data_IF_722514934052
#
_entry.id   IF_722514934052
#
_cell.length_a   1.000
_cell.length_b   1.000
_cell.length_c   1.000
_cell.angle_alpha   90.00
_cell.angle_beta   90.00
_cell.angle_gamma   90.00
#
_symmetry.space_group_name_H-M   'P 1'
#
loop_
_entity.id
_entity.type
_entity.pdbx_description
1 polymer ?
#
# COMPACT_ATOMS: atom_id res chain seq x y z
N UNK A 1 -58.78 -22.24 -16.64
CA UNK A 1 -57.61 -22.07 -17.59
C UNK A 1 -56.44 -21.22 -17.64
N UNK A 2 -57.12 -20.00 -18.56
CA UNK A 2 -56.45 -18.94 -18.76
C UNK A 2 -55.75 -18.14 -17.12
N UNK A 3 -56.40 -17.98 -16.50
CA UNK A 3 -56.21 -17.01 -15.20
C UNK A 3 -54.91 -17.78 -14.60
N UNK A 4 -54.67 -19.40 -14.79
CA UNK A 4 -53.41 -19.94 -14.00
C UNK A 4 -52.52 -19.59 -14.76
N UNK A 5 -52.58 -19.36 -16.48
CA UNK A 5 -51.72 -19.42 -17.17
C UNK A 5 -50.92 -18.37 -16.70
N UNK A 6 -51.72 -17.53 -17.08
CA UNK A 6 -51.17 -15.61 -16.58
C UNK A 6 -50.75 -15.59 -15.36
N UNK A 7 -51.11 -15.91 -14.02
CA UNK A 7 -50.66 -16.00 -12.96
C UNK A 7 -48.86 -16.53 -13.21
N UNK A 8 -49.06 -18.00 -13.59
CA UNK A 8 -47.33 -18.56 -13.99
C UNK A 8 -46.56 -17.41 -14.69
N UNK A 9 -46.92 -17.09 -15.93
CA UNK A 9 -45.92 -16.12 -16.46
C UNK A 9 -45.36 -14.91 -16.40
N UNK A 10 -46.34 -14.45 -15.26
CA UNK A 10 -46.22 -13.40 -14.46
C UNK A 10 -44.96 -13.66 -13.56
N UNK A 11 -45.19 -14.76 -12.53
CA UNK A 11 -43.96 -15.03 -11.49
C UNK A 11 -42.71 -15.31 -12.18
N UNK A 12 -43.26 -16.09 -13.65
CA UNK A 12 -41.89 -16.36 -14.69
C UNK A 12 -41.13 -14.75 -14.56
N UNK A 13 -41.68 -13.78 -15.14
CA UNK A 13 -41.08 -12.69 -15.53
C UNK A 13 -40.83 -11.72 -14.44
N UNK A 14 -41.25 -11.90 -13.21
CA UNK A 14 -40.74 -11.65 -11.70
C UNK A 14 -39.10 -12.09 -11.26
N UNK A 15 -39.35 -13.13 -11.33
CA UNK A 15 -38.24 -14.05 -11.40
C UNK A 15 -36.71 -14.20 -12.00
N UNK A 16 -37.39 -13.79 -13.67
CA UNK A 16 -36.49 -13.47 -14.32
C UNK A 16 -35.36 -11.96 -14.14
N UNK A 17 -36.34 -11.05 -13.52
CA UNK A 17 -36.16 -10.04 -13.31
C UNK A 17 -35.18 -9.25 -11.43
N UNK A 18 -35.29 -10.55 -11.08
CA UNK A 18 -34.47 -10.96 -10.05
C UNK A 18 -33.30 -11.40 -10.24
N UNK A 19 -32.68 -11.78 -11.18
CA UNK A 19 -31.12 -12.18 -11.71
C UNK A 19 -30.19 -11.46 -11.18
N UNK A 20 -29.66 -11.47 -10.10
CA UNK A 20 -28.14 -10.63 -9.83
C UNK A 20 -27.39 -10.24 -11.26
N UNK A 21 -27.50 -8.90 -11.99
CA UNK A 21 -26.75 -7.96 -12.83
C UNK A 21 -25.22 -8.21 -12.18
N UNK A 22 -24.28 -9.08 -12.08
CA UNK A 22 -23.09 -8.97 -11.79
C UNK A 22 -22.57 -7.43 -13.07
N UNK A 23 -22.76 -6.31 -12.71
CA UNK A 23 -21.88 -5.27 -13.17
C UNK A 23 -20.34 -5.16 -12.99
N UNK A 24 -19.51 -6.57 -13.19
CA UNK A 24 -18.43 -6.71 -12.81
C UNK A 24 -17.67 -5.33 -13.81
N UNK A 25 -17.34 -4.28 -13.60
CA UNK A 25 -16.36 -3.37 -14.28
C UNK A 25 -15.14 -4.03 -14.28
N UNK A 26 -14.66 -5.00 -15.81
CA UNK A 26 -13.43 -5.58 -15.45
C UNK A 26 -12.19 -4.35 -15.27
N UNK A 27 -11.94 -4.47 -14.10
CA UNK A 27 -10.37 -3.53 -13.93
C UNK A 27 -9.42 -4.00 -14.13
N UNK A 28 -8.58 -4.08 -15.72
CA UNK A 28 -7.81 -4.13 -15.87
C UNK A 28 -6.51 -3.71 -15.39
N UNK A 29 -5.74 -3.73 -14.90
CA UNK A 29 -3.75 -3.42 -14.49
C UNK A 29 -3.10 -3.83 -15.54
N UNK A 30 -2.26 -3.21 -15.67
CA UNK A 30 -1.03 -3.99 -16.53
C UNK A 30 0.24 -4.14 -15.46
N UNK A 31 -0.01 -4.44 -13.98
CA UNK A 31 1.20 -4.59 -13.25
C UNK A 31 0.70 -6.12 -13.33
N UNK A 32 2.08 -7.10 -12.30
CA UNK A 32 1.87 -8.62 -12.84
C UNK A 32 1.05 -8.52 -11.58
N UNK A 33 1.22 -8.08 -10.00
CA UNK A 33 0.37 -7.98 -8.96
C UNK A 33 0.17 -6.99 -8.41
N UNK A 34 -1.43 -6.77 -7.75
CA UNK A 34 -2.15 -5.49 -7.65
C UNK A 34 -3.38 -6.15 -6.41
N UNK A 35 -3.43 -5.47 -5.77
CA UNK A 35 -4.25 -5.02 -4.58
C UNK A 35 -5.35 -3.69 -4.45
N UNK A 36 -6.06 -3.20 -4.27
CA UNK A 36 -7.07 -2.10 -3.88
C UNK A 36 -7.94 -2.79 -2.94
N UNK A 37 -7.52 -1.85 -1.92
CA UNK A 37 -8.08 -2.14 -0.36
C UNK A 37 -9.19 -0.68 -0.19
N UNK A 38 -10.36 -0.66 0.26
CA UNK A 38 -11.06 0.53 1.28
C UNK A 38 -10.41 0.75 2.59
N UNK A 39 -9.87 1.81 2.50
CA UNK A 39 -8.96 2.35 3.47
C UNK A 39 -9.73 2.22 4.91
N UNK A 40 -11.29 2.30 5.13
CA UNK A 40 -11.81 2.35 6.43
C UNK A 40 -12.24 0.87 6.52
N UNK A 41 -12.52 0.03 6.07
CA UNK A 41 -12.96 -1.41 6.33
C UNK A 41 -12.11 -2.40 6.03
N UNK A 42 -11.24 -2.07 5.51
CA UNK A 42 -10.06 -3.48 4.77
C UNK A 42 -10.54 -3.87 3.81
N UNK A 43 -11.72 -3.97 2.99
CA UNK A 43 -11.98 -4.36 2.53
C UNK A 43 -11.91 -4.33 0.69
N UNK A 44 -11.56 -5.97 0.64
CA UNK A 44 -10.21 -6.03 -0.82
C UNK A 44 -11.47 -5.53 -1.65
N UNK A 45 -11.50 -4.77 -2.87
CA UNK A 45 -12.51 -4.20 -4.12
C UNK A 45 -11.62 -5.06 -5.17
N UNK A 46 -10.49 -5.17 -5.48
CA UNK A 46 -9.88 -5.64 -6.63
C UNK A 46 -8.47 -6.69 -6.10
N UNK A 47 -8.08 -7.66 -6.51
CA UNK A 47 -6.82 -8.22 -6.22
C UNK A 47 -6.40 -9.22 -7.25
N UNK A 48 -5.51 -9.15 -7.74
CA UNK A 48 -4.79 -9.82 -8.85
C UNK A 48 -2.93 -10.33 -8.80
N UNK A 49 -2.82 -11.53 -8.42
CA UNK A 49 -1.89 -11.89 -7.32
C UNK A 49 -1.12 -11.52 -6.59
N UNK A 50 -2.24 -10.83 -5.34
CA UNK A 50 -1.64 -9.82 -4.30
C UNK A 50 -0.99 -11.25 -3.26
N UNK A 51 -0.79 -12.27 -3.55
CA UNK A 51 -0.27 -13.12 -2.42
C UNK A 51 0.97 -13.49 -2.68
N UNK A 52 1.48 -13.30 -4.50
CA UNK A 52 2.36 -13.81 -4.98
C UNK A 52 3.69 -12.76 -4.50
N UNK A 53 4.91 -13.64 -3.81
CA UNK A 53 6.37 -12.73 -3.54
C UNK A 53 7.38 -12.60 -4.66
N UNK A 54 7.10 -11.28 -4.55
CA UNK A 54 7.97 -10.51 -5.37
C UNK A 54 8.85 -9.95 -5.06
N UNK A 55 9.82 -9.14 -5.85
CA UNK A 55 10.70 -7.78 -5.45
C UNK A 55 9.74 -6.66 -5.76
N UNK A 56 9.59 -5.55 -5.23
CA UNK A 56 8.57 -4.28 -4.43
C UNK A 56 9.24 -3.04 -4.68
N UNK A 57 10.91 -3.92 -4.80
CA UNK A 57 11.54 -2.63 -4.87
C UNK A 57 11.15 -1.30 -3.93
N UNK A 58 10.81 -0.11 -4.13
CA UNK A 58 11.13 0.93 -3.04
C UNK A 58 9.51 1.09 -2.35
N UNK A 59 8.72 -0.06 -2.72
CA UNK A 59 7.41 0.36 -1.93
C UNK A 59 8.09 -0.02 -0.32
N UNK A 60 8.99 -1.46 -0.58
CA UNK A 60 9.36 -1.58 1.04
C UNK A 60 9.80 -0.77 2.37
N UNK A 61 9.83 0.52 1.80
CA UNK A 61 10.23 1.85 2.54
C UNK A 61 8.69 2.28 3.04
N UNK A 62 7.73 1.94 2.50
CA UNK A 62 6.65 2.47 3.49
C UNK A 62 6.21 1.48 4.31
N UNK A 63 6.65 0.20 4.57
CA UNK A 63 6.67 -0.59 5.70
C UNK A 63 8.18 0.23 6.61
N UNK A 64 8.66 0.66 6.33
CA UNK A 64 10.02 1.41 7.00
C UNK A 64 9.36 2.20 7.93
N UNK A 65 9.00 3.09 7.21
CA UNK A 65 8.22 4.39 7.61
C UNK A 65 7.40 4.14 8.87
N UNK A 66 5.95 2.99 8.42
CA UNK A 66 5.50 2.56 9.59
C UNK A 66 5.87 1.83 10.82
N UNK A 67 7.00 0.94 10.62
CA UNK A 67 7.75 0.87 11.72
C UNK A 67 8.02 1.88 12.83
N UNK A 68 8.69 2.65 11.91
CA UNK A 68 9.35 4.28 12.52
C UNK A 68 8.42 5.00 12.99
N UNK A 69 7.39 5.07 12.44
CA UNK A 69 6.31 5.83 13.11
C UNK A 69 5.62 5.12 14.54
N UNK A 70 5.09 3.55 14.77
CA UNK A 70 4.93 3.03 15.26
C UNK A 70 6.21 2.49 17.07
N UNK A 71 7.27 3.00 16.38
CA UNK A 71 8.74 2.78 17.38
C UNK A 71 8.48 3.98 18.60
N UNK A 72 7.39 4.84 18.85
CA UNK A 72 6.70 5.50 19.75
C UNK A 72 8.09 6.73 19.66
N UNK A 73 8.80 6.84 19.19
CA UNK A 73 10.27 8.07 18.96
C UNK A 73 9.51 9.50 18.63
N UNK A 74 9.71 10.35 19.33
CA UNK A 74 9.28 11.62 18.88
C UNK A 74 10.00 12.14 17.54
N UNK A 75 8.57 12.44 16.82
CA UNK A 75 9.33 12.95 15.11
C UNK A 75 10.57 14.26 14.81
N UNK A 76 10.43 14.76 16.32
CA UNK A 76 11.54 15.89 16.63
C UNK A 76 12.89 15.57 16.82
N UNK A 77 13.00 14.33 17.51
CA UNK A 77 13.75 13.53 17.79
C UNK A 77 15.29 13.44 16.58
N UNK A 78 16.18 13.74 17.13
CA UNK A 78 17.63 14.07 16.33
C UNK A 78 18.51 12.80 16.66
N UNK A 79 18.30 11.93 14.83
CA UNK A 79 18.91 11.19 14.86
C UNK A 79 20.79 11.50 14.15
N UNK A 80 22.18 10.94 14.86
CA UNK A 80 23.14 11.37 14.20
C UNK A 80 23.42 10.18 13.41
N UNK A 81 23.79 10.54 12.45
CA UNK A 81 24.32 10.14 11.19
C UNK A 81 25.66 9.27 11.38
N UNK A 82 25.69 7.79 11.63
CA UNK A 82 26.99 7.41 11.68
C UNK A 82 27.58 6.60 10.24
N UNK A 83 28.97 6.43 10.07
CA UNK A 83 29.24 6.31 9.38
C UNK A 83 28.37 5.07 8.15
N UNK A 84 28.01 4.29 9.01
CA UNK A 84 27.78 2.79 8.42
C UNK A 84 26.40 2.98 7.70
N UNK A 85 25.47 4.72 8.34
CA UNK A 85 24.37 5.07 7.38
C UNK A 85 24.65 5.50 6.11
N UNK A 86 26.17 5.77 5.60
CA UNK A 86 26.09 6.43 4.82
C UNK A 86 26.53 5.69 3.11
N UNK A 87 26.80 6.11 1.93
CA UNK A 87 27.01 5.55 1.07
C UNK A 87 26.09 3.93 0.60
N UNK A 88 25.10 4.16 0.46
CA UNK A 88 24.16 3.26 -0.17
C UNK A 88 23.89 3.66 -1.34
N UNK A 89 23.90 2.28 -2.07
CA UNK A 89 23.49 2.35 -3.41
C UNK A 89 22.70 3.09 -4.01
N UNK A 90 21.94 3.35 -5.01
CA UNK A 90 20.74 3.93 -5.43
C UNK A 90 20.29 5.00 -5.08
N UNK A 91 19.15 5.83 -4.83
CA UNK A 91 18.95 6.73 -4.41
C UNK A 91 19.00 7.24 -3.48
N UNK A 92 19.84 8.36 -3.16
CA UNK A 92 20.43 8.75 -1.59
C UNK A 92 19.99 10.00 -1.59
N UNK A 93 20.40 10.50 -0.46
CA UNK A 93 20.18 11.73 0.22
C UNK A 93 21.26 12.37 0.62
N UNK A 94 22.85 11.40 0.02
CA UNK A 94 23.96 12.03 0.03
C UNK A 94 24.63 12.33 1.84
N UNK A 95 23.93 11.66 2.76
CA UNK A 95 23.79 11.94 4.06
C UNK A 95 25.49 12.20 4.45
N UNK A 96 25.96 13.00 5.61
CA UNK A 96 27.27 12.80 6.34
C UNK A 96 27.61 12.57 7.44
N UNK A 97 28.80 11.98 7.46
CA UNK A 97 28.63 11.09 9.10
C UNK A 97 28.77 12.34 9.94
N UNK A 98 28.59 12.16 11.18
CA UNK A 98 27.88 12.86 11.96
C UNK A 98 27.15 14.43 11.73
N UNK A 99 26.33 14.32 10.76
CA UNK A 99 25.45 15.41 10.45
C UNK A 99 24.03 14.86 11.80
N UNK A 100 23.51 15.74 11.88
CA UNK A 100 22.18 15.42 12.92
C UNK A 100 20.59 16.49 12.56
N UNK A 101 20.04 15.06 11.82
CA UNK A 101 18.41 15.27 11.03
C UNK A 101 17.78 14.51 11.63
N UNK A 102 16.66 14.88 12.35
CA UNK A 102 15.24 14.72 13.17
C UNK A 102 14.58 13.51 12.03
N UNK A 103 14.11 12.79 13.05
CA UNK A 103 13.35 11.47 12.50
C UNK A 103 12.15 12.13 11.87
N UNK A 104 11.54 13.00 11.67
CA UNK A 104 10.68 13.75 10.75
C UNK A 104 11.25 13.31 9.32
N UNK A 105 12.80 14.62 9.23
CA UNK A 105 13.56 15.03 8.10
C UNK A 105 13.81 13.58 7.35
N UNK A 106 14.24 12.42 8.16
CA UNK A 106 14.37 11.16 7.64
C UNK A 106 13.65 10.71 6.81
N UNK A 107 12.54 10.55 7.50
CA UNK A 107 11.15 9.87 6.68
C UNK A 107 10.74 11.23 5.49
N UNK A 108 11.02 12.37 5.60
CA UNK A 108 10.70 13.48 4.27
C UNK A 108 11.46 12.59 3.15
N UNK A 109 13.07 12.14 3.39
CA UNK A 109 14.03 11.60 2.48
C UNK A 109 13.38 10.36 2.29
N UNK A 110 13.27 9.51 3.21
CA UNK A 110 12.63 7.92 2.54
C UNK A 110 11.28 7.74 1.89
N UNK A 111 10.42 8.76 2.11
CA UNK A 111 9.55 8.60 1.43
C UNK A 111 9.19 9.27 -0.24
N UNK A 112 9.84 11.03 -0.08
CA UNK A 112 9.96 11.29 -1.14
C UNK A 112 10.75 11.58 -2.29
N UNK A 113 12.09 11.22 -1.47
CA UNK A 113 13.24 10.62 -2.26
C UNK A 113 13.67 9.39 -2.49
N UNK A 114 12.78 8.75 -1.82
CA UNK A 114 13.31 6.93 -2.16
C UNK A 114 14.64 7.00 -1.14
N UNK A 115 15.26 8.23 -0.44
CA UNK A 115 16.51 7.56 -0.08
C UNK A 115 17.23 6.07 0.74
N UNK A 116 17.70 5.54 0.22
CA UNK A 116 17.96 4.43 0.75
C UNK A 116 19.17 4.51 2.06
N UNK A 117 19.93 5.56 2.27
CA UNK A 117 20.69 6.33 3.30
C UNK A 117 19.54 6.51 4.82
N UNK A 118 18.84 6.99 4.45
CA UNK A 118 17.60 7.66 5.17
C UNK A 118 17.27 6.17 5.80
N UNK A 119 16.75 5.20 4.64
CA UNK A 119 16.09 4.18 5.13
C UNK A 119 17.35 3.18 6.19
N UNK A 120 18.60 2.95 5.96
CA UNK A 120 19.13 2.58 6.40
C UNK A 120 19.41 3.54 8.03
N UNK A 121 19.25 4.51 7.90
CA UNK A 121 19.60 5.68 9.19
C UNK A 121 18.18 5.55 10.23
N UNK A 122 17.18 5.29 9.85
CA UNK A 122 15.85 5.18 10.66
C UNK A 122 16.04 3.38 11.02
N UNK A 123 16.36 2.76 10.09
CA UNK A 123 16.07 1.25 10.78
C UNK A 123 17.20 0.73 12.00
N UNK A 124 18.60 1.26 11.81
CA UNK A 124 19.03 1.50 12.30
C UNK A 124 19.31 1.79 13.82
N UNK A 125 18.63 3.24 13.93
CA UNK A 125 18.50 3.90 14.98
C UNK A 125 17.19 3.54 16.23
N UNK A 126 15.56 3.01 15.25
CA UNK A 126 14.84 2.85 15.90
C UNK A 126 14.64 1.13 16.18
#
# INVERSE_FOLDING_TARGET
>A
MKRRLTAVMLIGLILWGCLPVRAGAECSVSADCAVLIEAKTGRVLYEKEAHRRMLIASTTKLMTALVVLESGHPMDERVEILPDYTGAEGSSLYLKAGERLTIETLLYGLLLHSGNDAAQALALFC
#
